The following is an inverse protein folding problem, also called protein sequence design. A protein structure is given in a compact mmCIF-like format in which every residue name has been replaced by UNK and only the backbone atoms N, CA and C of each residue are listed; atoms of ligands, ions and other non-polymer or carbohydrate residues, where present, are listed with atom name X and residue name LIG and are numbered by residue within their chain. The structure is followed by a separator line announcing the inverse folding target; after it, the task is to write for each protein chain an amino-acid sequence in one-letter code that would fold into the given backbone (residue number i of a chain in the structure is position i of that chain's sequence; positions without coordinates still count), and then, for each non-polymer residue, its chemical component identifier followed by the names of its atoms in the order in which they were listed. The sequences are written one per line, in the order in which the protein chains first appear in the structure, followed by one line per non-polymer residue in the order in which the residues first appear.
data_IF_877591036871
#
_entry.id   IF_877591036871
#
_cell.length_a   1.000
_cell.length_b   1.000
_cell.length_c   1.000
_cell.angle_alpha   90.00
_cell.angle_beta   90.00
_cell.angle_gamma   90.00
#
_symmetry.space_group_name_H-M   'P 1'
#
loop_
_entity.id
_entity.type
_entity.pdbx_description
1 polymer ?
#
# COMPACT_ATOMS: atom_id res chain seq x y z
N UNK A 1 42.57 6.84 -62.76
CA UNK A 1 42.11 8.08 -62.77
C UNK A 1 40.11 7.89 -62.39
N UNK A 2 39.72 8.30 -61.31
CA UNK A 2 38.75 8.58 -61.03
C UNK A 2 38.57 8.13 -59.55
N UNK A 3 38.22 9.25 -58.88
CA UNK A 3 38.07 9.41 -57.30
C UNK A 3 36.91 10.36 -56.72
N UNK A 4 35.51 9.34 -56.67
CA UNK A 4 34.40 10.40 -56.72
C UNK A 4 34.90 10.17 -54.69
N UNK A 5 34.47 11.46 -54.48
CA UNK A 5 34.25 11.80 -53.25
C UNK A 5 32.55 11.85 -52.99
N UNK A 6 31.84 11.08 -52.03
CA UNK A 6 30.75 10.81 -51.83
C UNK A 6 30.72 11.95 -50.46
N UNK A 7 30.12 12.64 -49.91
CA UNK A 7 29.48 13.08 -48.51
C UNK A 7 28.74 12.29 -47.85
N UNK A 8 29.38 12.31 -46.81
CA UNK A 8 28.33 11.45 -45.70
C UNK A 8 27.40 12.84 -45.42
N UNK A 9 26.68 13.16 -44.80
CA UNK A 9 25.46 13.77 -44.65
C UNK A 9 24.81 12.88 -43.31
N UNK A 10 24.99 13.60 -42.08
CA UNK A 10 24.75 12.77 -40.86
C UNK A 10 23.13 12.74 -40.04
N UNK A 11 22.57 11.59 -40.10
CA UNK A 11 20.61 11.63 -39.69
C UNK A 11 21.25 12.21 -38.23
N UNK A 12 20.41 13.13 -37.85
CA UNK A 12 20.23 13.38 -36.48
C UNK A 12 18.92 12.57 -36.23
N UNK A 13 19.16 11.68 -35.58
CA UNK A 13 17.59 11.08 -34.83
C UNK A 13 17.50 11.31 -33.32
N UNK A 14 16.91 12.46 -33.30
CA UNK A 14 16.72 13.18 -32.33
C UNK A 14 15.09 12.14 -31.44
N UNK A 15 16.05 11.65 -30.50
CA UNK A 15 15.13 10.81 -29.82
C UNK A 15 14.94 11.78 -28.30
N UNK A 16 13.59 11.70 -28.49
CA UNK A 16 12.34 12.40 -27.24
C UNK A 16 12.10 11.09 -26.52
N UNK A 17 13.02 11.22 -25.21
CA UNK A 17 12.94 10.60 -23.90
C UNK A 17 11.68 11.20 -23.36
N UNK A 18 10.64 10.33 -24.07
CA UNK A 18 9.49 10.46 -23.21
C UNK A 18 9.69 9.25 -21.40
N UNK A 19 10.11 10.83 -20.77
CA UNK A 19 10.39 10.28 -19.55
C UNK A 19 9.20 9.81 -19.05
N UNK A 20 8.67 8.52 -19.22
CA UNK A 20 7.52 7.87 -18.44
C UNK A 20 7.90 8.14 -16.86
N UNK A 21 6.72 8.86 -15.99
CA UNK A 21 7.20 8.62 -15.01
C UNK A 21 7.76 7.24 -14.36
N UNK A 22 8.71 7.36 -13.90
CA UNK A 22 9.18 6.31 -12.85
C UNK A 22 8.09 5.60 -12.11
N UNK A 23 8.13 4.22 -12.29
CA UNK A 23 7.12 3.14 -11.76
C UNK A 23 7.31 3.74 -10.14
N UNK A 24 6.61 3.92 -9.64
CA UNK A 24 6.35 4.09 -7.98
C UNK A 24 7.06 3.03 -7.26
N UNK A 25 8.22 3.08 -6.94
CA UNK A 25 9.19 2.38 -5.91
C UNK A 25 8.10 2.14 -4.26
N UNK A 26 7.56 1.68 -4.31
CA UNK A 26 6.49 0.95 -3.47
C UNK A 26 7.68 1.13 -2.41
N UNK A 27 7.78 2.18 -1.74
CA UNK A 27 8.85 1.94 -0.15
C UNK A 27 7.96 2.08 0.79
N UNK A 28 6.75 2.22 0.96
CA UNK A 28 5.97 2.50 2.62
C UNK A 28 5.29 3.40 2.83
N UNK A 29 6.35 4.46 2.34
CA UNK A 29 5.90 5.71 2.50
C UNK A 29 4.21 6.60 2.69
N UNK A 30 3.80 6.34 1.13
CA UNK A 30 2.51 6.70 1.12
C UNK A 30 1.56 5.96 1.54
N UNK A 31 1.29 4.80 2.31
CA UNK A 31 0.68 4.19 3.27
C UNK A 31 0.83 5.14 4.59
N UNK A 32 1.55 5.99 4.74
CA UNK A 32 2.01 6.89 5.73
C UNK A 32 1.59 8.27 5.22
N UNK A 33 2.02 8.79 4.28
CA UNK A 33 2.12 10.18 4.11
C UNK A 33 0.72 10.75 2.98
N UNK A 34 0.57 9.42 2.13
CA UNK A 34 -0.65 9.61 1.15
C UNK A 34 -1.90 10.41 1.77
N UNK A 35 -2.50 11.21 1.49
CA UNK A 35 -4.39 11.97 1.83
C UNK A 35 -4.73 10.71 1.54
N UNK A 36 -4.83 9.75 1.07
CA UNK A 36 -5.94 8.51 0.51
C UNK A 36 -5.39 8.02 1.62
N UNK A 37 -4.54 7.61 2.45
CA UNK A 37 -4.65 6.95 4.03
C UNK A 37 -6.08 7.28 4.97
N UNK A 38 -6.15 8.99 5.27
CA UNK A 38 -7.08 9.11 5.85
C UNK A 38 -8.43 9.85 5.37
N UNK A 39 -8.58 9.15 3.94
CA UNK A 39 -9.75 9.44 3.65
C UNK A 39 -11.09 9.60 3.84
N UNK A 40 -12.43 10.10 4.35
CA UNK A 40 -13.35 10.07 5.25
C UNK A 40 -14.44 9.01 4.75
N UNK A 41 -14.11 8.12 3.66
CA UNK A 41 -14.76 7.19 3.09
C UNK A 41 -13.47 6.24 2.38
N UNK A 42 -13.67 4.90 2.57
CA UNK A 42 -13.27 4.32 1.03
C UNK A 42 -13.41 4.20 0.25
N UNK A 43 -14.47 4.97 -0.13
CA UNK A 43 -14.91 4.76 -1.26
C UNK A 43 -14.25 6.31 -2.39
N UNK A 44 -13.96 7.17 -1.36
CA UNK A 44 -13.32 8.25 -1.32
C UNK A 44 -11.89 8.39 -1.58
N UNK A 45 -11.22 6.95 -1.29
CA UNK A 45 -10.08 6.53 -1.49
C UNK A 45 -9.21 5.95 -2.94
N UNK A 46 -8.52 6.21 -3.12
CA UNK A 46 -7.67 5.30 -4.29
C UNK A 46 -6.91 3.84 -3.58
N UNK A 47 -6.81 3.95 -2.49
CA UNK A 47 -5.88 2.40 -1.70
C UNK A 47 -7.63 1.61 -1.90
N UNK A 48 -7.29 0.48 -2.22
CA UNK A 48 -8.03 -0.39 -2.05
C UNK A 48 -8.21 -1.43 -1.11
N UNK A 49 -7.60 -0.89 -0.09
CA UNK A 49 -7.45 -1.93 1.61
C UNK A 49 -8.01 -0.78 2.44
N UNK A 50 -8.82 -1.38 3.48
CA UNK A 50 -9.14 -0.65 4.29
C UNK A 50 -9.24 -1.21 5.89
N UNK A 51 -8.58 -1.18 7.02
CA UNK A 51 -8.56 -1.85 7.95
C UNK A 51 -8.82 -1.07 9.35
N UNK A 52 -9.99 -2.17 10.02
CA UNK A 52 -10.79 -1.01 10.96
C UNK A 52 -10.45 -1.59 12.55
N UNK A 53 -10.48 -0.47 13.50
CA UNK A 53 -10.13 -0.92 14.96
C UNK A 53 -11.44 -1.89 15.09
N UNK A 54 -12.78 -2.23 14.88
CA UNK A 54 -13.43 -2.84 15.67
C UNK A 54 -14.16 -3.82 14.39
N UNK A 55 -14.69 -4.79 15.20
CA UNK A 55 -15.26 -5.50 14.04
C UNK A 55 -16.81 -5.46 13.21
N UNK A 56 -17.04 -5.97 12.26
CA UNK A 56 -18.40 -5.24 11.25
C UNK A 56 -17.96 -3.82 10.86
N UNK A 57 -16.52 -3.65 10.22
CA UNK A 57 -16.06 -2.48 9.89
C UNK A 57 -16.18 -1.22 10.85
N UNK A 58 -16.53 -1.40 11.89
CA UNK A 58 -17.19 -0.20 12.93
C UNK A 58 -15.60 0.38 13.60
N UNK A 59 -15.74 2.08 14.39
CA UNK A 59 -14.42 2.30 15.22
C UNK A 59 -13.79 3.07 13.86
N UNK A 60 -12.69 3.10 14.26
CA UNK A 60 -11.46 4.55 13.13
C UNK A 60 -11.16 3.27 12.28
N UNK A 61 -10.95 3.89 11.31
CA UNK A 61 -10.04 2.94 10.24
C UNK A 61 -8.70 3.43 9.32
N UNK A 62 -7.67 2.94 8.38
CA UNK A 62 -7.10 3.59 7.73
C UNK A 62 -7.17 2.99 6.68
N UNK A 63 -6.81 3.54 5.33
CA UNK A 63 -6.82 3.01 4.18
C UNK A 63 -5.26 2.65 3.98
N UNK A 64 -4.95 1.64 3.15
CA UNK A 64 -3.64 1.18 3.08
C UNK A 64 -3.50 0.74 1.33
N UNK A 65 -2.56 1.34 0.63
CA UNK A 65 -2.02 1.28 -0.65
C UNK A 65 -1.41 -0.31 -1.30
N UNK A 66 -0.43 -0.21 -0.13
CA UNK A 66 0.73 -1.08 -0.14
C UNK A 66 0.79 -2.15 0.86
N UNK A 67 1.82 -3.34 0.33
CA UNK A 67 1.60 -4.10 1.41
C UNK A 67 2.66 -3.48 2.42
N UNK A 68 2.45 -4.04 3.32
CA UNK A 68 2.78 -3.18 4.83
C UNK A 68 4.05 -4.59 4.98
N UNK A 69 5.03 -4.46 5.58
CA UNK A 69 5.99 -5.38 6.45
C UNK A 69 5.58 -5.49 7.59
N UNK A 70 5.65 -4.68 8.11
CA UNK A 70 5.15 -4.51 9.87
C UNK A 70 4.35 -3.00 10.27
N UNK A 71 3.23 -3.35 10.69
CA UNK A 71 2.46 -2.21 10.91
C UNK A 71 2.81 -1.27 12.07
N UNK A 72 3.85 -1.33 12.87
CA UNK A 72 4.54 -0.58 13.82
C UNK A 72 5.61 0.00 13.01
N UNK A 73 6.37 -0.58 12.22
CA UNK A 73 7.47 0.19 11.54
C UNK A 73 7.53 0.88 9.71
N UNK A 74 6.49 1.09 9.39
CA UNK A 74 6.37 1.86 8.11
C UNK A 74 6.59 2.91 8.23
N UNK A 75 7.73 3.16 6.61
CA UNK A 75 8.73 4.48 6.62
C UNK A 75 7.43 5.47 6.26
N UNK A 76 8.46 6.62 6.75
CA UNK A 76 8.03 7.85 7.01
C UNK A 76 8.83 8.90 5.85
N UNK A 77 8.49 9.27 4.71
CA UNK A 77 8.96 9.63 3.54
C UNK A 77 9.59 9.36 2.41
N UNK A 78 9.76 9.92 1.00
CA UNK A 78 10.40 9.10 -0.02
C UNK A 78 11.92 8.97 0.60
N UNK A 79 12.93 9.51 1.13
CA UNK A 79 13.91 9.41 1.15
C UNK A 79 14.49 8.26 2.24
N UNK A 80 15.33 7.51 2.45
CA UNK A 80 15.63 6.25 3.12
C UNK A 80 16.18 7.16 4.62
N UNK A 81 16.47 8.61 4.76
CA UNK A 81 16.63 9.26 6.06
C UNK A 81 15.38 9.16 6.73
N UNK A 82 14.16 9.37 6.09
CA UNK A 82 12.58 9.99 6.99
C UNK A 82 12.42 8.76 8.25
N UNK A 83 13.60 7.39 8.38
CA UNK A 83 13.02 6.96 8.88
C UNK A 83 11.33 6.11 9.32
N UNK A 84 11.18 5.61 10.41
CA UNK A 84 10.02 4.71 10.21
C UNK A 84 8.90 5.04 11.36
N UNK A 85 7.68 5.02 11.63
CA UNK A 85 6.77 4.63 12.22
C UNK A 85 5.99 3.74 12.65
N UNK A 86 5.10 3.56 13.47
CA UNK A 86 3.83 3.19 13.27
C UNK A 86 2.39 3.52 12.28
N UNK A 87 2.35 2.68 11.50
CA UNK A 87 0.45 2.98 11.41
C UNK A 87 -0.43 3.25 12.05
N UNK A 88 -1.01 4.34 11.78
CA UNK A 88 -2.40 4.67 13.19
C UNK A 88 -3.64 4.63 12.63
N UNK A 89 -4.46 4.55 12.71
CA UNK A 89 -6.08 4.73 12.03
C UNK A 89 -6.66 6.00 12.05
N UNK A 90 -7.29 6.61 11.35
CA UNK A 90 -7.23 7.66 11.10
C UNK A 90 -8.69 7.65 11.71
N UNK A 91 -9.35 9.04 11.60
CA UNK A 91 -10.61 9.52 12.19
C UNK A 91 -11.47 9.03 13.41
N UNK A 92 -12.17 9.91 13.81
CA UNK A 92 -12.41 9.79 15.39
C UNK A 92 -13.42 8.37 15.42
N UNK A 93 -13.69 7.88 16.10
CA UNK A 93 -14.23 7.07 17.41
C UNK A 93 -13.43 5.91 18.09
N UNK A 94 -14.06 4.80 18.34
CA UNK A 94 -13.08 4.11 18.82
C UNK A 94 -12.09 3.02 17.68
N UNK A 95 -10.55 3.66 18.47
CA UNK A 95 -9.26 3.19 18.23
C UNK A 95 -8.47 4.41 17.29
N UNK A 96 -9.10 5.60 17.59
CA UNK A 96 -8.56 6.96 16.92
C UNK A 96 -6.98 6.77 17.59
N UNK A 97 -6.49 7.74 16.26
CA UNK A 97 -4.74 7.74 16.52
C UNK A 97 -3.94 6.13 17.21
N UNK A 98 -4.84 4.73 17.43
CA UNK A 98 -4.29 4.05 17.76
C UNK A 98 -3.07 3.22 16.67
N UNK A 99 -2.00 2.73 17.33
CA UNK A 99 -1.43 1.87 16.43
C UNK A 99 -2.13 0.43 15.58
N UNK A 100 -1.61 0.35 14.63
CA UNK A 100 -2.85 -0.69 14.09
C UNK A 100 -2.76 -2.29 14.14
N UNK A 101 -1.17 -1.81 14.68
CA UNK A 101 -0.17 -3.36 15.05
C UNK A 101 -1.75 -3.91 16.29
N UNK A 102 -1.66 -4.68 16.79
CA UNK A 102 -2.52 -5.83 17.26
C UNK A 102 -3.81 -4.91 17.76
N UNK A 103 -4.27 -4.33 16.89
CA UNK A 103 -6.09 -3.85 17.11
C UNK A 103 -6.74 -3.88 15.93
N UNK A 104 -6.30 -4.30 15.28
CA UNK A 104 -7.08 -4.49 14.27
C UNK A 104 -8.31 -5.53 14.14
N UNK A 105 -9.76 -5.50 13.79
CA UNK A 105 -10.51 -6.20 13.89
C UNK A 105 -11.22 -6.59 12.97
N UNK A 106 -11.14 -5.97 11.93
CA UNK A 106 -11.65 -6.34 10.33
C UNK A 106 -11.54 -5.31 8.93
N UNK A 107 -11.52 -5.79 7.96
CA UNK A 107 -10.71 -5.29 6.83
C UNK A 107 -11.73 -5.29 5.53
N UNK A 108 -11.70 -4.50 4.81
CA UNK A 108 -12.56 -4.25 3.32
C UNK A 108 -11.27 -4.03 2.10
N UNK A 109 -11.14 -4.87 1.43
CA UNK A 109 -11.06 -5.29 -0.10
C UNK A 109 -11.58 -4.72 -0.84
N UNK A 110 -11.40 -3.06 -1.86
CA UNK A 110 -12.02 -2.91 -2.87
C UNK A 110 -11.14 -3.84 -4.38
N UNK A 111 -9.80 -4.66 -3.87
CA UNK A 111 -9.10 -4.75 -5.00
C UNK A 111 -10.38 -5.50 -6.05
N UNK A 112 -9.76 -5.91 -7.61
CA UNK A 112 -10.82 -6.08 -8.24
C UNK A 112 -10.57 -7.46 -8.09
N UNK A 113 -8.89 -7.83 -8.47
CA UNK A 113 -7.89 -8.99 -8.58
C UNK A 113 -7.00 -9.71 -7.36
N UNK A 114 -6.19 -9.19 -6.67
CA UNK A 114 -5.79 -9.17 -5.74
C UNK A 114 -6.36 -9.84 -4.66
N UNK A 115 -6.01 -11.04 -3.74
CA UNK A 115 -6.44 -11.10 -2.01
C UNK A 115 -5.91 -9.88 -1.35
N UNK A 116 -6.26 -9.57 -0.26
CA UNK A 116 -5.99 -9.04 0.78
C UNK A 116 -5.44 -10.28 2.19
N UNK A 117 -4.52 -10.17 2.21
CA UNK A 117 -3.59 -11.02 3.36
C UNK A 117 -3.56 -10.70 4.46
N UNK A 118 -4.42 -10.27 5.50
CA UNK A 118 -3.80 -10.22 6.87
C UNK A 118 -2.79 -11.17 7.57
N UNK A 119 -1.57 -11.01 8.28
CA UNK A 119 -0.91 -11.66 9.05
C UNK A 119 -0.73 -11.55 10.20
N UNK A 120 -0.66 -12.54 11.07
CA UNK A 120 -0.25 -12.68 12.69
C UNK A 120 0.63 -11.70 12.82
N UNK A 121 2.05 -12.38 11.90
CA UNK A 121 3.46 -11.75 12.74
C UNK A 121 3.61 -10.72 11.36
N UNK A 122 5.10 -9.88 11.97
CA UNK A 122 5.29 -9.18 10.85
C UNK A 122 5.85 -10.19 9.60
N UNK A 123 5.81 -9.07 8.14
CA UNK A 123 6.93 -9.99 7.25
C UNK A 123 6.18 -10.84 6.49
N UNK A 124 5.03 -11.01 6.74
CA UNK A 124 3.86 -11.53 5.79
C UNK A 124 4.20 -13.23 6.63
N UNK A 125 4.36 -13.63 7.69
CA UNK A 125 4.10 -14.81 8.42
C UNK A 125 3.29 -15.21 9.28
N UNK A 126 3.10 -16.45 9.65
CA UNK A 126 2.30 -17.34 10.21
C UNK A 126 0.70 -17.10 10.06
N UNK A 127 0.28 -17.47 10.92
CA UNK A 127 -1.21 -17.51 10.23
C UNK A 127 -1.86 -16.44 9.82
N UNK A 128 -3.30 -16.55 8.97
CA UNK A 128 -3.36 -15.19 7.99
C UNK A 128 -4.86 -15.73 8.04
N UNK A 129 -5.55 -14.41 8.18
CA UNK A 129 -6.74 -13.52 7.46
C UNK A 129 -6.61 -13.31 5.98
N UNK A 130 -8.14 -14.05 5.01
CA UNK A 130 -7.55 -14.26 3.42
C UNK A 130 -8.80 -13.51 3.25
N UNK A 131 -8.74 -12.49 2.64
CA UNK A 131 -9.63 -11.41 2.16
C UNK A 131 -10.18 -11.63 0.33
N UNK A 132 -11.05 -12.18 0.15
CA UNK A 132 -11.06 -12.22 -1.42
C UNK A 132 -11.23 -10.89 -2.35
N UNK A 133 -10.87 -10.75 -3.39
CA UNK A 133 -11.33 -9.52 -4.33
C UNK A 133 -13.09 -9.29 -4.31
N UNK A 134 -12.79 -7.55 -3.89
CA UNK A 134 -13.92 -7.03 -3.33
C UNK A 134 -15.15 -7.52 -2.29
N UNK A 135 -14.53 -8.25 -1.42
CA UNK A 135 -14.82 -8.77 -0.62
C UNK A 135 -15.00 -7.65 1.39
N UNK A 136 -15.92 -8.09 2.13
CA UNK A 136 -15.54 -7.14 3.48
C UNK A 136 -15.72 -8.57 4.54
N UNK A 137 -14.37 -8.79 5.43
CA UNK A 137 -14.18 -9.82 6.41
C UNK A 137 -13.49 -9.30 7.90
N UNK A 138 -14.50 -10.21 8.86
CA UNK A 138 -14.18 -9.50 10.15
C UNK A 138 -13.38 -10.59 10.52
N UNK A 139 -11.74 -9.78 10.67
CA UNK A 139 -10.72 -10.93 10.98
C UNK A 139 -11.07 -11.73 12.15
N UNK A 140 -10.48 -13.27 12.38
CA UNK A 140 -10.36 -14.49 13.15
C UNK A 140 -9.13 -14.41 13.28
N UNK A 141 -8.84 -15.05 12.88
CA UNK A 141 -7.19 -15.58 13.25
C UNK A 141 -5.95 -14.40 13.65
N UNK A 142 -6.21 -13.28 12.73
CA UNK A 142 -5.21 -12.40 13.16
C UNK A 142 -6.04 -11.38 14.00
N UNK A 143 -7.47 -11.43 14.51
CA UNK A 143 -8.05 -10.42 15.12
C UNK A 143 -7.34 -9.62 16.39
N UNK A 144 -6.64 -8.48 16.33
CA UNK A 144 -6.44 -7.86 17.57
C UNK A 144 -4.79 -8.33 17.49
N UNK A 145 -4.42 -9.25 16.50
CA UNK A 145 -2.86 -9.55 17.09
C UNK A 145 -2.18 -9.79 15.27
N UNK A 146 -2.76 -8.62 14.58
CA UNK A 146 -2.38 -8.38 13.27
C UNK A 146 -0.95 -7.57 13.35
N UNK A 147 -0.14 -8.23 12.30
CA UNK A 147 1.44 -6.88 12.35
C UNK A 147 1.58 -6.95 11.07
N UNK A 148 1.52 -7.70 9.96
CA UNK A 148 1.31 -7.19 8.74
C UNK A 148 0.36 -7.26 7.70
N UNK A 149 0.64 -7.26 6.08
CA UNK A 149 -0.56 -7.17 5.67
C UNK A 149 0.00 -6.83 3.98
N UNK A 150 -0.66 -8.18 3.22
CA UNK A 150 0.52 -8.09 1.85
C UNK A 150 -0.95 -8.54 0.82
N UNK A 151 -0.74 -7.39 -0.68
CA UNK A 151 -1.47 -7.92 -1.75
C UNK A 151 -0.55 -9.19 -2.13
N UNK A 152 -2.11 -10.47 -2.44
CA UNK A 152 -1.19 -11.95 -3.02
C UNK A 152 -2.04 -12.24 -4.45
N UNK A 153 -1.63 -13.00 -5.01
CA UNK A 153 -2.06 -13.54 -6.06
C UNK A 153 -2.72 -15.05 -5.52
N UNK A 154 -3.89 -16.00 -6.26
CA UNK A 154 -3.61 -17.35 -5.99
C UNK A 154 -2.92 -17.89 -7.07
#
# INVERSE_FOLDING_TARGET
MKRKLTLVAAATVVMGAFVTPSAHANTGFENQMSPEACQKSQAASDFKYAIYYNSNYGGAYRNIGYSVWDFADERIGGAPQGGTQPLKFCHGGNGNLQGIKNNAASVKNKHSTYYAVTYYNSGYKGSADWSSPRSQTNLSVTKNENASFAWQTL
#
